data_IF_211701580316
#
_entry.id   IF_211701580316
#
_cell.length_a   1.000
_cell.length_b   1.000
_cell.length_c   1.000
_cell.angle_alpha   90.00
_cell.angle_beta   90.00
_cell.angle_gamma   90.00
#
_symmetry.space_group_name_H-M   'P 1'
#
loop_
_entity.id
_entity.type
_entity.pdbx_description
1 polymer ?
#
# COMPACT_ATOMS: atom_id res chain seq x y z
N UNK A 1 16.37 16.61 4.97
CA UNK A 1 16.87 15.68 4.67
C UNK A 1 15.60 14.56 4.58
N UNK A 2 15.17 13.62 3.79
CA UNK A 2 14.03 12.86 4.03
C UNK A 2 14.40 11.35 4.68
N UNK A 3 13.61 10.95 5.70
CA UNK A 3 13.79 9.86 6.72
C UNK A 3 13.02 8.40 5.99
N UNK A 4 13.73 7.45 5.27
CA UNK A 4 12.82 6.38 5.14
C UNK A 4 13.35 5.16 5.71
N UNK A 5 12.62 4.13 5.99
CA UNK A 5 13.23 3.00 7.09
C UNK A 5 12.46 1.89 6.35
N UNK A 6 13.07 0.46 5.92
CA UNK A 6 12.64 -0.69 5.93
C UNK A 6 11.61 -1.07 6.75
N UNK A 7 10.88 -2.10 6.71
CA UNK A 7 9.53 -2.69 7.41
C UNK A 7 9.33 -4.04 7.58
N UNK A 8 8.67 -4.39 8.03
CA UNK A 8 8.27 -5.27 8.04
C UNK A 8 7.01 -5.93 7.41
N UNK A 9 6.39 -5.95 6.20
CA UNK A 9 5.42 -5.82 5.51
C UNK A 9 4.49 -7.00 6.06
N UNK A 10 3.42 -6.71 5.95
CA UNK A 10 2.29 -7.92 5.73
C UNK A 10 1.85 -8.32 4.20
N UNK A 11 1.82 -8.97 3.31
CA UNK A 11 1.58 -8.95 1.92
C UNK A 11 1.03 -10.30 1.64
N UNK A 12 0.61 -10.49 0.82
CA UNK A 12 -0.25 -11.65 0.20
C UNK A 12 1.04 -13.20 -0.01
N UNK A 13 0.83 -13.96 0.29
CA UNK A 13 1.98 -15.11 0.08
C UNK A 13 1.43 -15.66 -1.37
N UNK A 14 2.59 -15.73 -2.35
CA UNK A 14 3.02 -15.57 -3.56
C UNK A 14 1.76 -16.34 -4.67
N UNK A 15 1.43 -17.03 -4.20
CA UNK A 15 0.13 -17.80 -4.54
C UNK A 15 -1.12 -17.21 -4.48
N UNK A 16 -1.12 -16.43 -3.81
CA UNK A 16 -2.53 -15.65 -3.19
C UNK A 16 -2.50 -14.48 -3.70
N UNK A 17 -1.03 -13.58 -4.41
CA UNK A 17 -1.44 -12.23 -4.89
C UNK A 17 -2.54 -12.34 -5.76
N UNK A 18 -3.12 -12.43 -6.51
CA UNK A 18 -4.15 -12.24 -7.61
C UNK A 18 -5.33 -12.27 -6.62
N UNK A 19 -5.41 -13.41 -6.26
CA UNK A 19 -6.75 -13.76 -4.85
C UNK A 19 -6.96 -12.69 -4.01
N UNK A 20 -6.01 -11.58 -3.72
CA UNK A 20 -6.12 -11.11 -2.49
C UNK A 20 -5.95 -9.22 -3.18
N UNK A 21 -5.39 -9.05 -4.34
CA UNK A 21 -4.87 -7.88 -5.01
C UNK A 21 -6.31 -7.49 -5.11
N UNK A 22 -6.92 -6.31 -4.98
CA UNK A 22 -8.13 -5.52 -5.20
C UNK A 22 -7.44 -3.86 -5.37
N UNK A 23 -8.76 -3.10 -6.27
CA UNK A 23 -8.59 -1.72 -6.64
C UNK A 23 -8.31 -1.18 -5.67
N UNK A 24 -7.90 0.55 -5.26
CA UNK A 24 -7.84 1.20 -4.12
C UNK A 24 -8.96 1.61 -4.05
N UNK A 25 -9.49 1.35 -2.82
CA UNK A 25 -10.67 1.54 -1.43
C UNK A 25 -11.35 3.08 -2.36
N UNK A 26 -10.90 4.10 -2.70
CA UNK A 26 -11.45 5.18 -3.36
C UNK A 26 -12.00 5.25 -4.77
N UNK A 27 -11.41 4.66 -5.30
CA UNK A 27 -11.79 4.14 -7.09
C UNK A 27 -13.13 3.51 -7.06
N UNK A 28 -14.22 3.47 -6.22
CA UNK A 28 -15.24 2.56 -6.38
C UNK A 28 -16.05 3.24 -5.15
N UNK A 29 -17.49 3.15 -6.23
CA UNK A 29 -18.33 3.30 -4.41
C UNK A 29 -18.92 1.94 -4.02
N UNK A 30 -19.64 1.84 -2.51
CA UNK A 30 -20.07 0.83 -1.86
C UNK A 30 -20.64 -0.42 -3.28
N UNK A 31 -21.52 -0.10 -3.84
CA UNK A 31 -22.08 -1.08 -4.64
C UNK A 31 -21.50 -1.44 -5.76
N UNK A 32 -20.78 -0.83 -6.07
CA UNK A 32 -19.09 -1.65 -6.81
C UNK A 32 -18.58 -2.52 -6.32
N UNK A 33 -17.67 -1.85 -4.89
CA UNK A 33 -16.83 -2.98 -4.24
C UNK A 33 -17.79 -3.85 -3.74
N UNK A 34 -19.19 -4.30 -3.37
CA UNK A 34 -20.06 -5.59 -3.47
C UNK A 34 -19.74 -5.98 -3.90
N UNK A 35 -20.03 -5.41 -6.01
CA UNK A 35 -19.83 -6.56 -6.83
C UNK A 35 -18.33 -7.62 -7.28
N UNK A 36 -17.62 -6.43 -6.83
CA UNK A 36 -16.07 -6.71 -6.77
C UNK A 36 -15.79 -7.70 -5.99
N UNK A 37 -16.70 -8.02 -4.69
CA UNK A 37 -16.07 -9.24 -3.68
C UNK A 37 -17.00 -10.40 -3.72
N UNK A 38 -18.02 -10.65 -4.57
CA UNK A 38 -18.65 -11.55 -5.17
C UNK A 38 -18.37 -12.69 -5.40
N UNK A 39 -18.19 -13.94 -4.86
CA UNK A 39 -17.16 -15.28 -5.39
C UNK A 39 -15.76 -14.69 -4.86
N UNK A 40 -15.16 -13.63 -4.35
CA UNK A 40 -13.81 -13.84 -4.16
C UNK A 40 -13.62 -13.73 -2.57
N UNK A 41 -13.26 -14.15 -1.73
CA UNK A 41 -13.89 -14.78 -0.69
C UNK A 41 -11.93 -13.82 0.49
N UNK A 42 -10.95 -13.59 -0.40
CA UNK A 42 -9.80 -13.78 -0.29
C UNK A 42 -9.52 -11.60 -0.84
N UNK A 43 -10.29 -10.62 -1.11
CA UNK A 43 -10.35 -10.05 -2.02
C UNK A 43 -10.03 -8.88 -0.71
N UNK A 44 -8.74 -8.05 -1.10
CA UNK A 44 -8.42 -7.36 0.07
C UNK A 44 -9.93 -5.79 0.35
N UNK A 45 -10.19 -5.92 -0.57
CA UNK A 45 -11.85 -5.19 -0.16
C UNK A 45 -12.49 -5.41 0.74
N UNK A 46 -12.33 -6.84 0.89
CA UNK A 46 -12.95 -6.87 2.65
C UNK A 46 -12.04 -6.87 3.92
N UNK A 47 -10.71 -6.26 3.70
CA UNK A 47 -10.01 -5.14 4.72
C UNK A 47 -10.39 -3.73 4.17
N UNK A 48 -10.09 -3.54 3.47
CA UNK A 48 -10.16 -2.25 3.24
C UNK A 48 -11.26 -1.21 3.24
N UNK A 49 -12.25 -2.17 2.45
CA UNK A 49 -13.83 -1.35 2.75
C UNK A 49 -14.95 -2.52 3.11
N UNK A 50 -14.99 -2.71 4.58
CA UNK A 50 -15.39 -4.12 5.05
C UNK A 50 -17.17 -4.06 4.71
N UNK A 51 -17.66 -2.81 5.02
CA UNK A 51 -18.90 -2.38 4.81
C UNK A 51 -19.89 -3.30 3.77
N UNK A 52 -18.79 -3.85 2.71
CA UNK A 52 -19.53 -4.76 1.45
C UNK A 52 -19.57 -5.91 2.42
N UNK A 53 -19.66 -6.27 3.31
CA UNK A 53 -20.13 -7.49 4.30
C UNK A 53 -21.39 -7.27 5.16
N UNK A 54 -21.85 -5.96 5.17
CA UNK A 54 -22.83 -5.75 6.28
C UNK A 54 -23.85 -5.35 4.77
N UNK A 55 -25.52 -5.89 5.64
CA UNK A 55 -26.32 -5.21 4.57
C UNK A 55 -26.41 -4.06 4.41
N UNK A 56 -27.38 -3.23 3.21
CA UNK A 56 -27.02 -1.99 2.48
C UNK A 56 -27.59 -0.74 3.81
N UNK A 57 -28.74 -1.36 4.73
CA UNK A 57 -29.12 -0.48 5.33
C UNK A 57 -28.04 -0.16 6.62
N UNK A 58 -27.02 -1.00 6.78
CA UNK A 58 -26.14 -0.84 7.97
C UNK A 58 -25.57 0.69 7.40
N UNK A 59 -24.90 0.95 8.57
CA UNK A 59 -24.58 2.58 8.74
C UNK A 59 -22.86 2.09 8.21
N UNK A 60 -22.37 2.58 7.17
CA UNK A 60 -20.32 2.02 6.76
C UNK A 60 -19.74 2.68 7.89
N UNK A 61 -19.99 3.72 8.56
CA UNK A 61 -19.18 4.37 9.73
C UNK A 61 -19.55 3.69 10.80
N UNK A 62 -19.78 2.60 11.45
CA UNK A 62 -20.27 1.99 12.28
C UNK A 62 -19.36 1.18 12.84
N UNK A 63 -19.20 1.09 14.17
CA UNK A 63 -18.13 0.82 14.98
C UNK A 63 -17.74 -1.08 14.43
N UNK A 64 -18.32 -1.51 14.42
CA UNK A 64 -19.06 -3.03 13.47
C UNK A 64 -18.19 -3.30 11.96
N UNK A 65 -18.42 -2.51 11.76
CA UNK A 65 -17.28 -1.83 10.20
C UNK A 65 -15.79 -1.98 10.18
N UNK A 66 -15.45 -1.08 11.35
CA UNK A 66 -13.85 -1.17 11.25
C UNK A 66 -13.53 -2.40 12.13
N UNK A 67 -14.32 -2.58 13.64
CA UNK A 67 -14.22 -4.38 13.79
C UNK A 67 -14.11 -5.23 12.49
N UNK A 68 -14.77 -5.39 11.96
CA UNK A 68 -14.62 -5.81 10.84
C UNK A 68 -13.50 -6.23 9.68
N UNK A 69 -13.25 -5.36 9.40
CA UNK A 69 -11.86 -4.80 8.94
C UNK A 69 -10.46 -5.35 9.37
N UNK A 70 -10.31 -5.34 11.43
CA UNK A 70 -9.54 -5.87 11.61
C UNK A 70 -9.56 -7.43 11.90
N UNK A 71 -10.70 -7.87 11.62
CA UNK A 71 -11.21 -9.24 11.84
C UNK A 71 -10.61 -9.84 10.72
N UNK A 72 -11.13 -8.88 9.35
CA UNK A 72 -10.40 -9.89 8.35
C UNK A 72 -9.13 -9.81 7.75
N UNK A 73 -8.34 -8.95 8.45
CA UNK A 73 -7.13 -8.50 8.15
C UNK A 73 -6.49 -9.81 9.25
N UNK A 74 -6.78 -10.40 10.37
CA UNK A 74 -6.19 -11.05 11.37
C UNK A 74 -6.53 -12.50 10.57
N UNK A 75 -7.98 -13.31 10.00
CA UNK A 75 -7.91 -13.79 9.49
C UNK A 75 -7.25 -14.18 8.49
N UNK A 76 -6.80 -13.45 7.59
CA UNK A 76 -6.26 -13.53 6.21
C UNK A 76 -4.63 -13.84 6.65
N UNK A 77 -4.15 -13.14 7.78
CA UNK A 77 -3.11 -13.58 8.40
C UNK A 77 -3.09 -15.24 8.72
N UNK A 78 -3.78 -15.44 9.81
CA UNK A 78 -4.54 -16.69 10.68
C UNK A 78 -4.54 -17.77 9.69
N UNK A 79 -4.90 -17.82 8.02
CA UNK A 79 -5.39 -18.91 7.30
C UNK A 79 -4.00 -18.70 6.33
N UNK A 80 -3.03 -17.92 6.53
CA UNK A 80 -1.85 -18.36 5.70
C UNK A 80 -2.09 -17.27 4.23
N UNK A 81 -2.94 -16.76 4.08
CA UNK A 81 -3.34 -15.58 2.97
C UNK A 81 -2.28 -15.01 3.03
N UNK A 82 -2.01 -13.78 3.79
CA UNK A 82 -1.09 -12.89 4.04
C UNK A 82 0.13 -13.36 5.05
N UNK A 83 1.66 -12.97 4.56
CA UNK A 83 2.27 -13.70 5.46
C UNK A 83 2.56 -11.97 6.32
N UNK A 84 3.94 -12.20 7.59
CA UNK A 84 4.85 -11.36 7.57
C UNK A 84 5.96 -11.20 6.98
N UNK A 85 6.54 -10.72 6.89
CA UNK A 85 8.08 -10.60 7.10
C UNK A 85 9.01 -10.62 8.34
N UNK A 86 9.96 -11.68 8.23
CA UNK A 86 10.88 -11.96 9.12
C UNK A 86 11.77 -11.02 9.47
N UNK A 87 12.12 -10.00 8.40
CA UNK A 87 13.03 -9.18 8.51
C UNK A 87 12.99 -7.83 7.80
N UNK A 88 12.94 -6.96 8.11
CA UNK A 88 12.73 -5.53 7.38
C UNK A 88 13.28 -5.29 6.30
N UNK A 89 12.60 -5.09 5.24
CA UNK A 89 12.37 -5.09 3.77
C UNK A 89 12.28 -3.59 3.10
N UNK A 90 12.59 -2.96 1.98
CA UNK A 90 12.35 -1.90 1.16
C UNK A 90 11.74 -3.01 0.23
N UNK A 91 10.84 -2.08 -0.65
CA UNK A 91 10.53 -3.05 -2.41
C UNK A 91 10.20 -2.41 -3.49
N UNK A 92 10.33 -2.99 -4.26
CA UNK A 92 10.20 -1.95 -5.49
C UNK A 92 9.31 -2.53 -6.08
N UNK A 93 8.23 -1.21 -6.22
CA UNK A 93 7.15 -1.70 -7.12
C UNK A 93 6.74 -0.94 -8.71
N UNK A 94 6.95 -1.73 -9.70
CA UNK A 94 6.23 -1.28 -10.90
C UNK A 94 5.15 -1.86 -11.61
N UNK A 95 4.24 -0.68 -12.04
CA UNK A 95 3.44 -0.78 -12.82
C UNK A 95 3.98 0.02 -14.40
N UNK A 96 3.19 -1.50 -15.10
CA UNK A 96 2.80 -1.49 -16.77
C UNK A 96 1.21 -0.85 -16.73
N UNK A 97 0.84 0.00 -17.87
CA UNK A 97 -0.30 0.33 -18.23
C UNK A 97 0.12 1.03 -19.42
N UNK A 98 -0.21 -0.13 -20.42
CA UNK A 98 0.26 0.20 -21.95
C UNK A 98 1.36 0.35 -22.16
N UNK A 99 2.00 1.76 -22.98
CA UNK A 99 3.09 2.40 -22.73
C UNK A 99 4.22 2.97 -21.56
N UNK A 100 3.27 3.15 -20.60
CA UNK A 100 3.06 3.72 -19.34
C UNK A 100 3.88 2.98 -18.28
N UNK A 101 5.21 2.79 -17.89
CA UNK A 101 5.95 2.45 -16.85
C UNK A 101 5.91 3.34 -15.73
N UNK A 102 5.79 3.13 -14.90
CA UNK A 102 5.99 3.66 -13.28
C UNK A 102 6.40 2.41 -12.60
N UNK A 103 7.61 2.86 -11.98
CA UNK A 103 8.71 2.24 -10.82
C UNK A 103 8.73 3.16 -9.65
N UNK A 104 8.27 2.85 -8.70
CA UNK A 104 8.61 3.75 -7.02
C UNK A 104 8.98 2.82 -5.74
N UNK A 105 9.74 3.01 -5.14
CA UNK A 105 10.21 2.30 -3.87
C UNK A 105 9.04 2.52 -2.86
N UNK A 106 9.08 1.47 -2.27
CA UNK A 106 8.18 1.21 -1.24
C UNK A 106 8.72 1.16 0.80
N UNK A 107 8.52 2.14 1.15
CA UNK A 107 9.24 2.01 2.26
C UNK A 107 8.59 2.96 3.40
N UNK A 108 8.52 2.83 4.41
CA UNK A 108 7.96 3.89 5.76
C UNK A 108 8.88 5.59 5.50
N UNK A 109 8.24 6.45 5.85
CA UNK A 109 8.28 8.03 5.70
C UNK A 109 8.21 7.94 7.06
N UNK A 110 8.78 9.01 7.43
CA UNK A 110 9.47 9.36 8.91
C UNK A 110 7.73 10.43 9.28
N UNK A 111 7.50 10.37 10.09
CA UNK A 111 6.41 10.73 10.71
C UNK A 111 6.47 12.60 10.55
N UNK A 112 7.75 12.82 11.34
CA UNK A 112 8.30 14.54 11.69
C UNK A 112 8.49 14.83 10.20
N UNK A 113 8.89 14.38 9.33
CA UNK A 113 9.22 15.26 7.82
C UNK A 113 8.39 15.53 7.18
N UNK A 114 6.92 14.67 7.56
CA UNK A 114 5.44 15.73 7.55
C UNK A 114 4.92 16.86 8.52
N UNK A 115 5.42 16.84 9.31
CA UNK A 115 5.05 17.51 10.71
C UNK A 115 6.35 18.98 10.28
N UNK A 116 7.83 18.68 9.87
CA UNK A 116 8.42 19.92 9.38
C UNK A 116 8.33 20.75 7.93
N UNK A 117 7.57 19.83 7.45
CA UNK A 117 7.27 20.18 5.77
C UNK A 117 8.32 19.50 4.73
N UNK A 118 9.32 18.59 5.14
CA UNK A 118 10.34 17.63 4.28
C UNK A 118 8.97 17.02 3.59
N UNK A 119 8.08 16.56 3.84
CA UNK A 119 6.87 15.74 3.06
C UNK A 119 5.88 17.15 2.92
N UNK A 120 6.06 17.32 1.55
CA UNK A 120 5.30 19.02 1.41
C UNK A 120 4.07 18.36 0.88
N UNK A 121 3.02 19.22 1.67
CA UNK A 121 1.57 19.17 0.86
C UNK A 121 1.10 19.76 -0.31
N UNK A 122 0.41 19.60 -1.14
CA UNK A 122 -0.25 20.23 -2.10
C UNK A 122 -1.62 20.66 -1.74
N UNK A 123 -2.39 20.32 -1.01
CA UNK A 123 -3.83 20.22 -0.63
C UNK A 123 -3.83 20.15 0.77
N UNK A 124 -5.41 20.45 1.47
CA UNK A 124 -5.74 20.28 3.00
C UNK A 124 -6.33 18.44 2.48
N UNK A 125 -6.17 17.85 3.26
CA UNK A 125 -7.18 16.50 3.49
C UNK A 125 -8.61 17.08 4.04
N UNK A 126 -9.58 16.26 3.35
CA UNK A 126 -10.54 16.77 3.77
C UNK A 126 -11.12 15.60 5.15
N UNK A 127 -11.58 16.51 5.85
CA UNK A 127 -11.85 15.92 7.33
C UNK A 127 -12.67 14.53 7.37
N UNK A 128 -13.41 14.69 7.08
CA UNK A 128 -14.35 13.10 6.78
C UNK A 128 -13.29 12.06 6.66
N UNK A 129 -12.19 12.42 5.65
CA UNK A 129 -11.76 11.37 5.27
C UNK A 129 -10.61 10.92 6.09
N UNK A 130 -9.71 12.30 6.39
CA UNK A 130 -8.91 11.81 7.74
C UNK A 130 -9.43 11.21 8.93
N UNK A 131 -10.18 11.53 9.57
CA UNK A 131 -11.02 10.93 10.16
C UNK A 131 -11.32 9.68 10.06
N UNK A 132 -11.83 8.84 9.07
CA UNK A 132 -12.26 7.57 8.44
C UNK A 132 -10.54 6.63 8.41
N UNK A 133 -9.87 7.66 7.55
CA UNK A 133 -8.53 5.87 7.47
C UNK A 133 -7.88 6.35 8.89
N UNK A 134 -7.88 7.55 9.35
CA UNK A 134 -7.32 7.47 10.99
C UNK A 134 -7.93 6.18 11.96
N UNK A 135 -9.37 6.10 11.88
CA UNK A 135 -9.84 5.31 12.46
C UNK A 135 -9.66 3.80 12.06
N UNK A 136 -9.32 3.73 10.71
CA UNK A 136 -8.94 2.42 10.41
C UNK A 136 -7.70 1.69 10.57
N UNK A 137 -6.82 2.80 10.46
CA UNK A 137 -5.21 2.20 11.01
C UNK A 137 -5.25 2.19 12.07
N UNK A 138 -6.39 2.46 13.22
CA UNK A 138 -6.27 2.83 14.74
C UNK A 138 -6.73 1.02 15.02
N UNK A 139 -7.91 0.51 14.39
CA UNK A 139 -8.19 -0.41 14.21
C UNK A 139 -7.92 -1.73 13.91
N UNK A 140 -6.96 -1.77 13.09
CA UNK A 140 -6.26 -2.01 11.85
C UNK A 140 -4.74 -2.83 12.53
N UNK A 141 -4.50 -1.91 13.35
CA UNK A 141 -3.17 -1.35 13.33
C UNK A 141 -2.24 -1.72 12.30
N UNK A 142 -2.62 -1.22 10.97
CA UNK A 142 -1.77 -1.21 9.65
C UNK A 142 -2.38 -0.33 8.84
N UNK A 143 -1.03 0.33 8.26
CA UNK A 143 -1.07 0.92 6.88
C UNK A 143 -2.05 0.48 5.94
N UNK A 144 -2.81 -0.19 5.15
CA UNK A 144 -3.99 -0.69 4.76
C UNK A 144 -3.46 0.06 2.96
N UNK A 145 -3.29 1.59 2.87
CA UNK A 145 -3.51 2.16 1.77
C UNK A 145 -1.96 3.10 1.80
N UNK A 146 -0.71 2.50 0.79
CA UNK A 146 0.22 3.92 0.83
C UNK A 146 0.04 4.64 0.19
N UNK A 147 0.77 6.13 0.79
CA UNK A 147 0.60 7.20 0.19
C UNK A 147 1.81 7.20 -0.72
N UNK A 148 1.50 8.17 -1.69
CA UNK A 148 1.95 8.15 -3.25
C UNK A 148 3.24 9.42 -2.63
N UNK A 149 4.34 9.75 -3.00
CA UNK A 149 5.02 10.60 -2.68
C UNK A 149 6.21 10.32 -3.63
N UNK A 150 6.21 11.67 -4.81
CA UNK A 150 7.40 12.09 -5.83
C UNK A 150 7.94 13.20 -5.29
N UNK A 151 9.64 12.72 -5.76
CA UNK A 151 10.77 13.20 -4.84
C UNK A 151 11.87 13.68 -6.37
N UNK A 152 12.80 14.33 -6.61
CA UNK A 152 13.73 14.98 -7.17
C UNK A 152 14.23 13.36 -7.73
N UNK A 153 14.76 13.32 -8.89
CA UNK A 153 14.99 12.37 -9.66
C UNK A 153 16.62 12.26 -8.82
N UNK A 154 17.44 11.24 -8.60
CA UNK A 154 18.73 10.89 -7.73
C UNK A 154 19.04 9.68 -8.20
N UNK A 155 20.18 10.08 -8.72
CA UNK A 155 21.10 8.99 -9.17
C UNK A 155 21.25 7.45 -8.90
N UNK A 156 21.77 8.02 -7.00
CA UNK A 156 22.05 6.82 -6.72
C UNK A 156 20.91 6.38 -5.90
N UNK A 157 19.35 6.58 -6.26
CA UNK A 157 18.33 5.81 -5.97
C UNK A 157 18.49 4.88 -7.33
N UNK A 158 18.07 5.40 -8.47
CA UNK A 158 17.76 4.85 -10.00
C UNK A 158 19.15 3.62 -10.07
N UNK A 159 20.03 3.97 -9.37
CA UNK A 159 21.42 2.84 -9.46
C UNK A 159 20.81 1.61 -9.01
N UNK A 160 20.11 2.30 -7.65
CA UNK A 160 19.67 1.04 -6.51
C UNK A 160 18.71 0.00 -7.40
N UNK A 161 17.74 0.80 -7.98
CA UNK A 161 16.04 0.40 -8.97
C UNK A 161 16.48 -0.45 -9.35
N UNK A 162 17.67 0.40 -10.34
CA UNK A 162 18.07 -0.69 -11.18
C UNK A 162 19.23 -2.29 -11.19
N UNK A 163 19.44 -1.93 -10.21
CA UNK A 163 20.27 -3.12 -9.33
C UNK A 163 18.81 -4.58 -9.21
N UNK A 164 18.41 -4.15 -8.08
CA UNK A 164 17.07 -4.81 -7.79
C UNK A 164 16.33 -5.41 -8.93
N UNK A 165 15.86 -4.25 -9.75
CA UNK A 165 15.13 -4.82 -10.62
C UNK A 165 15.25 -5.89 -11.52
N UNK A 166 16.61 -6.38 -11.80
CA UNK A 166 17.20 -7.18 -12.65
C UNK A 166 17.29 -9.01 -11.65
N UNK A 167 16.49 -8.66 -10.80
CA UNK A 167 16.36 -9.86 -9.13
C UNK A 167 15.62 -10.65 -10.08
N UNK A 168 15.36 -11.76 -9.35
CA UNK A 168 14.46 -12.40 -8.98
C UNK A 168 12.49 -11.35 -8.63
N UNK A 169 11.43 -11.85 -8.76
CA UNK A 169 10.36 -11.01 -8.86
C UNK A 169 9.58 -11.96 -7.13
N UNK A 170 9.36 -10.66 -6.30
CA UNK A 170 8.49 -11.23 -5.51
C UNK A 170 6.86 -11.61 -6.11
N UNK A 171 6.52 -10.61 -6.93
CA UNK A 171 5.29 -10.78 -7.55
C UNK A 171 5.41 -10.40 -9.05
N UNK A 172 4.75 -10.77 -10.01
CA UNK A 172 4.72 -10.34 -10.91
C UNK A 172 3.43 -11.35 -11.54
N UNK A 173 2.17 -9.99 -11.89
CA UNK A 173 0.81 -10.79 -12.24
C UNK A 173 0.49 -9.60 -13.15
N UNK A 174 -0.97 -9.73 -13.89
CA UNK A 174 -1.54 -9.24 -14.10
C UNK A 174 -3.13 -8.81 -13.89
N UNK A 175 -3.66 -7.54 -13.51
CA UNK A 175 -5.38 -7.10 -13.02
C UNK A 175 -5.99 -7.37 -14.11
N UNK A 176 -7.16 -8.00 -13.78
CA UNK A 176 -8.22 -7.42 -14.88
C UNK A 176 -8.82 -6.40 -15.94
N UNK A 177 -8.02 -5.21 -15.28
CA UNK A 177 -7.99 -3.65 -15.91
C UNK A 177 -6.64 -3.84 -17.24
N UNK A 178 -6.02 -5.22 -16.96
CA UNK A 178 -4.54 -5.45 -18.36
C UNK A 178 -3.54 -4.53 -17.46
N UNK A 179 -3.37 -4.04 -16.22
CA UNK A 179 -2.09 -3.51 -15.52
C UNK A 179 -1.38 -4.90 -14.77
N UNK A 180 -0.27 -4.47 -15.52
CA UNK A 180 0.61 -5.96 -14.67
C UNK A 180 1.47 -4.79 -13.83
N UNK A 181 1.72 -5.31 -12.65
CA UNK A 181 1.94 -5.59 -11.72
C UNK A 181 3.30 -6.43 -10.85
N UNK A 182 4.53 -5.51 -10.94
CA UNK A 182 5.70 -5.94 -10.19
C UNK A 182 6.65 -5.85 -9.36
N UNK A 183 6.91 -6.84 -8.43
CA UNK A 183 7.27 -6.18 -6.85
C UNK A 183 8.27 -7.11 -7.04
N UNK A 184 9.88 -6.83 -6.03
CA UNK A 184 11.06 -7.02 -6.14
C UNK A 184 11.07 -6.81 -4.38
N UNK A 185 11.41 -7.41 -3.83
CA UNK A 185 12.41 -7.14 -2.65
C UNK A 185 13.64 -6.56 -3.04
N UNK A 186 14.06 -5.45 -2.12
CA UNK A 186 15.31 -4.83 -2.50
C UNK A 186 16.59 -5.76 -1.22
N UNK A 187 17.63 -6.34 -2.15
CA UNK A 187 19.07 -6.86 -1.74
C UNK A 187 19.50 -5.85 -0.82
N UNK A 188 19.46 -4.62 -0.68
CA UNK A 188 20.80 -3.80 0.31
C UNK A 188 19.43 -3.12 0.50
N UNK A 189 18.23 -2.91 1.49
CA UNK A 189 17.57 -1.99 2.23
C UNK A 189 18.29 -0.62 2.67
N UNK A 190 19.15 -0.86 3.56
CA UNK A 190 20.11 -0.16 3.90
C UNK A 190 20.61 1.29 3.22
N UNK A 191 20.96 0.76 2.10
CA UNK A 191 21.33 1.82 0.77
C UNK A 191 20.38 2.50 0.27
N UNK A 192 19.26 2.32 0.09
CA UNK A 192 17.73 2.94 0.27
C UNK A 192 17.63 4.13 1.10
N UNK A 193 17.81 3.64 2.03
CA UNK A 193 17.70 4.67 3.73
C UNK A 193 18.75 5.63 3.57
N UNK A 194 19.78 5.24 3.60
CA UNK A 194 21.24 6.42 3.23
C UNK A 194 21.12 6.98 1.96
N UNK A 195 20.63 6.53 0.66
CA UNK A 195 20.18 7.20 -0.17
C UNK A 195 19.42 8.28 -0.15
N UNK A 196 17.98 8.09 0.43
CA UNK A 196 16.92 9.14 1.08
C UNK A 196 17.20 10.29 1.85
N UNK A 197 18.27 9.78 2.57
CA UNK A 197 18.56 10.79 4.02
C UNK A 197 19.41 12.09 2.65
N UNK A 198 19.67 11.74 1.54
CA UNK A 198 20.40 13.04 0.72
C UNK A 198 19.32 13.46 -0.02
N UNK A 199 17.80 13.45 -0.10
CA UNK A 199 17.04 13.92 -0.72
C UNK A 199 16.59 14.95 0.04
N UNK A 200 16.25 15.92 -0.16
CA UNK A 200 16.17 17.56 0.25
C UNK A 200 14.02 17.65 0.96
N UNK A 201 13.37 17.06 -0.06
CA UNK A 201 11.89 16.96 0.30
C UNK A 201 11.30 15.88 -1.10
N UNK A 202 10.11 15.55 -0.13
CA UNK A 202 9.15 14.50 -1.35
C UNK A 202 7.98 15.42 -1.70
N UNK A 203 7.04 15.36 -2.32
CA UNK A 203 6.00 15.60 -2.39
C UNK A 203 4.44 15.02 -2.47
N UNK A 204 3.64 15.12 -2.05
CA UNK A 204 2.66 14.23 -1.39
C UNK A 204 2.13 14.30 -2.92
N UNK A 205 1.55 13.04 -4.00
CA UNK A 205 1.29 13.34 -5.14
C UNK A 205 -0.38 12.40 -5.00
N UNK A 206 -0.65 11.81 -4.00
CA UNK A 206 -1.77 11.05 -3.81
C UNK A 206 -1.79 10.47 -2.54
N UNK A 207 -2.99 10.49 -1.74
CA UNK A 207 -2.57 9.72 -0.39
C UNK A 207 -3.49 10.92 0.65
#
# INVERSE_FOLDING_TARGET
MVCVRSFCAIHPRKDMVEAVSALPYDVMNTEEARAMVEGKPWSFLRISRPEVEFDRSHDPAGDEVYARSRENLAKFIKEGVMETDAEPQVYIYRQIMGYHVQTGVVACAHIDDYIENRIKKHEFTRKDKEDDRTRHVKETDAHTGPVFLAYRDDAAIDALVAADTKGATLYDFVTEDGIRHIVWRSSTPKAYEDAFEKVEACYIADG
#
